data_IF_892248553652
#
_entry.id   IF_892248553652
#
_cell.length_a   1.000
_cell.length_b   1.000
_cell.length_c   1.000
_cell.angle_alpha   90.00
_cell.angle_beta   90.00
_cell.angle_gamma   90.00
#
_symmetry.space_group_name_H-M   'P 1'
#
loop_
_entity.id
_entity.type
_entity.pdbx_description
1 polymer ?
#
# COMPACT_ATOMS: atom_id res chain seq x y z
N UNK A 1 -15.23 -40.66 -24.65
CA UNK A 1 -14.69 -39.64 -23.53
C UNK A 1 -13.13 -40.33 -23.77
N UNK A 2 -12.12 -39.64 -23.94
CA UNK A 2 -11.04 -40.10 -24.14
C UNK A 2 -10.75 -39.89 -22.91
N UNK A 3 -9.97 -40.89 -21.85
CA UNK A 3 -9.14 -40.53 -20.80
C UNK A 3 -8.05 -40.43 -21.12
N UNK A 4 -7.51 -39.35 -20.53
CA UNK A 4 -5.88 -38.73 -20.58
C UNK A 4 -5.26 -39.91 -19.90
N UNK A 5 -4.04 -40.09 -20.48
CA UNK A 5 -3.19 -41.30 -19.85
C UNK A 5 -2.80 -40.73 -18.55
N UNK A 6 -2.27 -41.50 -17.32
CA UNK A 6 -1.80 -41.14 -16.28
C UNK A 6 -0.14 -40.85 -16.21
N UNK A 7 0.38 -39.28 -16.37
CA UNK A 7 1.40 -38.86 -16.58
C UNK A 7 2.51 -39.78 -15.46
N UNK A 8 3.66 -39.78 -16.76
CA UNK A 8 4.67 -40.73 -16.21
C UNK A 8 5.20 -39.93 -15.22
N UNK A 9 5.97 -40.40 -13.74
CA UNK A 9 6.91 -40.43 -12.36
C UNK A 9 7.44 -38.87 -13.23
N UNK A 10 8.36 -39.56 -14.14
CA UNK A 10 9.16 -38.61 -14.53
C UNK A 10 8.72 -37.17 -15.34
N UNK A 11 7.54 -37.10 -15.28
CA UNK A 11 6.73 -35.95 -15.84
C UNK A 11 6.35 -35.17 -14.83
N UNK A 12 5.95 -35.79 -13.82
CA UNK A 12 5.67 -35.29 -12.40
C UNK A 12 6.14 -34.85 -11.47
N UNK A 13 7.72 -35.05 -11.89
CA UNK A 13 8.72 -34.75 -11.10
C UNK A 13 9.32 -33.45 -11.73
N UNK A 14 9.42 -33.58 -13.42
CA UNK A 14 9.81 -32.40 -14.04
C UNK A 14 8.54 -31.40 -14.01
N UNK A 15 8.02 -31.35 -13.34
CA UNK A 15 6.44 -30.52 -13.34
C UNK A 15 6.61 -29.75 -12.01
N UNK A 16 6.91 -30.30 -10.90
CA UNK A 16 7.27 -29.77 -9.43
C UNK A 16 8.55 -29.29 -9.30
N UNK A 17 9.18 -29.97 -10.22
CA UNK A 17 11.06 -28.79 -10.54
C UNK A 17 10.67 -28.05 -10.75
N UNK A 18 10.10 -27.74 -11.76
CA UNK A 18 9.72 -26.02 -12.67
C UNK A 18 8.70 -25.50 -11.85
N UNK A 19 7.74 -25.55 -11.26
CA UNK A 19 6.52 -25.26 -10.64
C UNK A 19 7.57 -24.66 -9.02
N UNK A 20 8.65 -25.11 -8.55
CA UNK A 20 9.60 -25.03 -7.38
C UNK A 20 10.39 -23.66 -7.78
N UNK A 21 10.91 -24.23 -9.02
CA UNK A 21 12.17 -22.71 -9.65
C UNK A 21 11.34 -21.62 -10.07
N UNK A 22 10.01 -21.90 -10.34
CA UNK A 22 8.98 -20.55 -10.71
C UNK A 22 8.48 -19.89 -9.35
N UNK A 23 8.29 -20.72 -8.26
CA UNK A 23 7.76 -19.83 -6.82
C UNK A 23 9.08 -19.16 -6.42
N UNK A 24 10.15 -19.64 -6.80
CA UNK A 24 11.07 -19.42 -6.38
C UNK A 24 11.92 -18.22 -6.87
N UNK A 25 11.56 -17.85 -8.35
CA UNK A 25 12.01 -16.91 -9.13
C UNK A 25 11.03 -15.76 -8.72
N UNK A 26 9.25 -16.05 -8.90
CA UNK A 26 8.52 -14.95 -8.15
C UNK A 26 8.87 -14.69 -6.65
N UNK A 27 9.40 -15.17 -6.02
CA UNK A 27 9.51 -15.03 -4.48
C UNK A 27 11.10 -14.09 -4.41
N UNK A 28 12.03 -14.48 -5.39
CA UNK A 28 12.98 -13.05 -5.92
C UNK A 28 12.61 -11.72 -6.48
N UNK A 29 11.68 -11.82 -7.35
CA UNK A 29 11.24 -10.02 -7.80
C UNK A 29 10.32 -9.50 -6.87
N UNK A 30 8.87 -10.49 -5.94
CA UNK A 30 8.35 -10.18 -5.25
C UNK A 30 9.60 -9.54 -4.41
N UNK A 31 10.33 -9.89 -3.52
CA UNK A 31 11.24 -9.65 -3.08
C UNK A 31 12.03 -8.21 -3.36
N UNK A 32 12.65 -8.35 -4.12
CA UNK A 32 13.13 -7.25 -5.17
C UNK A 32 12.02 -5.77 -5.12
N UNK A 33 10.86 -6.41 -5.32
CA UNK A 33 9.92 -4.84 -5.48
C UNK A 33 9.50 -4.51 -4.01
N UNK A 34 9.79 -5.67 -3.11
CA UNK A 34 9.24 -4.84 -1.54
C UNK A 34 10.15 -4.29 -1.04
N UNK A 35 11.66 -4.44 -1.57
CA UNK A 35 13.16 -4.17 -1.28
C UNK A 35 13.09 -2.14 -2.22
N UNK A 36 12.74 -2.20 -3.14
CA UNK A 36 13.00 -1.06 -4.08
C UNK A 36 11.34 -0.48 -3.85
N UNK A 37 10.48 -0.98 -2.53
CA UNK A 37 9.25 -0.17 -2.66
C UNK A 37 9.20 1.22 -2.00
N UNK A 38 10.43 1.70 -1.47
CA UNK A 38 10.06 2.97 -0.79
C UNK A 38 10.62 3.83 -2.25
N UNK A 39 11.58 3.47 -3.31
CA UNK A 39 11.89 4.30 -4.65
C UNK A 39 10.80 4.34 -5.55
N UNK A 40 9.71 3.07 -5.82
CA UNK A 40 9.30 3.70 -6.78
C UNK A 40 7.89 3.98 -6.06
N UNK A 41 7.42 4.19 -4.61
CA UNK A 41 6.21 4.95 -4.49
C UNK A 41 6.37 6.10 -4.44
N UNK A 42 7.79 6.99 -4.16
CA UNK A 42 8.41 8.39 -3.71
C UNK A 42 8.28 8.76 -5.59
N UNK A 43 8.87 7.98 -6.37
CA UNK A 43 8.81 8.61 -7.55
C UNK A 43 7.47 8.31 -8.15
N UNK A 44 6.10 7.21 -7.73
CA UNK A 44 5.20 7.35 -8.18
C UNK A 44 4.31 9.17 -7.64
N UNK A 45 4.58 9.18 -6.38
CA UNK A 45 4.32 10.75 -5.82
C UNK A 45 4.84 11.47 -6.40
N UNK A 46 5.90 11.81 -6.94
CA UNK A 46 6.50 13.11 -7.54
C UNK A 46 6.67 12.79 -8.94
N UNK A 47 5.92 11.70 -9.93
CA UNK A 47 5.03 11.67 -10.83
C UNK A 47 3.68 12.17 -10.76
N UNK A 48 2.89 12.33 -9.79
CA UNK A 48 1.64 12.66 -9.68
C UNK A 48 1.61 14.31 -9.33
N UNK A 49 2.68 14.52 -8.56
CA UNK A 49 2.33 16.11 -8.06
C UNK A 49 3.20 16.92 -9.15
N UNK A 50 3.99 16.13 -9.93
CA UNK A 50 4.86 16.90 -11.08
C UNK A 50 4.17 17.40 -12.13
N UNK A 51 2.88 15.82 -12.37
CA UNK A 51 1.90 15.73 -13.42
C UNK A 51 0.72 17.62 -13.02
N UNK A 52 0.31 17.11 -11.80
CA UNK A 52 -0.34 18.02 -11.08
C UNK A 52 0.09 19.91 -11.56
N UNK A 53 1.36 19.83 -11.25
CA UNK A 53 2.11 21.24 -11.03
C UNK A 53 2.10 21.80 -12.63
N UNK A 54 2.58 20.83 -13.32
CA UNK A 54 3.25 21.43 -14.91
C UNK A 54 1.61 21.29 -15.63
N UNK A 55 1.04 20.31 -15.14
CA UNK A 55 -0.14 20.40 -16.82
C UNK A 55 -1.32 20.42 -15.93
N UNK A 56 -1.89 20.08 -14.54
CA UNK A 56 -3.15 20.23 -14.01
C UNK A 56 -3.65 22.00 -13.37
N UNK A 57 -2.35 22.36 -13.17
CA UNK A 57 -2.43 24.03 -12.52
C UNK A 57 -2.82 23.98 -10.76
N UNK A 58 -2.21 22.43 -10.50
CA UNK A 58 -3.03 22.30 -8.77
C UNK A 58 -4.58 21.57 -9.14
N UNK A 59 -5.09 20.85 -9.54
CA UNK A 59 -6.44 20.70 -9.90
C UNK A 59 -6.47 19.66 -10.34
N UNK A 60 -5.84 18.67 -10.54
CA UNK A 60 -5.73 17.32 -10.95
C UNK A 60 -6.55 16.08 -9.67
N UNK A 61 -7.17 15.64 -10.57
CA UNK A 61 -8.18 14.49 -9.46
C UNK A 61 -7.45 13.79 -8.19
N UNK A 62 -6.46 13.83 -8.93
CA UNK A 62 -5.38 12.54 -7.88
C UNK A 62 -5.15 13.38 -6.70
N UNK A 63 -4.88 14.96 -6.26
CA UNK A 63 -4.31 15.39 -5.28
C UNK A 63 -5.54 15.85 -4.54
N UNK A 64 -6.83 16.64 -5.33
CA UNK A 64 -7.94 17.57 -5.14
C UNK A 64 -9.30 16.52 -5.40
N UNK A 65 -10.25 16.49 -4.40
CA UNK A 65 -11.72 16.03 -4.98
C UNK A 65 -12.24 17.08 -5.91
N UNK A 66 -13.16 16.54 -6.87
CA UNK A 66 -13.45 17.20 -7.90
C UNK A 66 -15.13 17.05 -7.98
N UNK A 67 -15.86 16.75 -7.01
CA UNK A 67 -17.14 16.63 -7.49
C UNK A 67 -17.70 17.81 -6.00
N UNK A 68 -17.66 19.22 -6.28
CA UNK A 68 -18.27 19.71 -5.33
C UNK A 68 -19.50 19.77 -5.56
N UNK A 69 -20.15 20.15 -4.20
CA UNK A 69 -22.05 20.57 -4.95
C UNK A 69 -21.89 22.18 -5.30
N UNK A 70 -22.19 22.18 -6.44
CA UNK A 70 -22.79 23.59 -6.49
C UNK A 70 -23.47 24.19 -6.42
N UNK A 71 -23.42 25.63 -5.72
CA UNK A 71 -24.33 26.49 -4.96
C UNK A 71 -24.28 26.10 -3.35
N UNK A 72 -23.68 25.41 -2.65
CA UNK A 72 -23.82 24.82 -1.62
C UNK A 72 -22.99 25.87 -0.75
N UNK A 73 -22.75 26.19 0.24
CA UNK A 73 -23.02 27.59 1.28
C UNK A 73 -21.47 26.82 2.48
N UNK A 74 -21.74 25.85 2.64
CA UNK A 74 -20.79 25.02 3.52
C UNK A 74 -19.80 24.43 2.35
N UNK A 75 -19.63 24.16 1.01
CA UNK A 75 -18.63 24.02 -0.13
C UNK A 75 -18.49 22.25 0.22
N UNK A 76 -19.82 21.28 -0.15
CA UNK A 76 -19.49 19.88 0.92
C UNK A 76 -19.26 19.69 -0.74
N UNK A 77 -18.47 18.14 -1.09
CA UNK A 77 -18.52 17.36 -2.62
C UNK A 77 -19.27 16.27 -2.30
N UNK A 78 -20.28 15.90 -3.02
CA UNK A 78 -20.76 14.52 -3.60
C UNK A 78 -19.50 13.56 -3.71
N UNK A 79 -20.02 12.47 -3.67
CA UNK A 79 -19.41 10.87 -4.07
C UNK A 79 -19.02 11.16 -6.27
N UNK A 80 -18.47 10.93 -6.79
CA UNK A 80 -18.41 10.72 -7.92
C UNK A 80 -16.99 9.72 -8.84
N UNK A 81 -17.34 9.47 -9.98
CA UNK A 81 -16.06 8.59 -10.32
C UNK A 81 -14.47 8.87 -10.34
N UNK A 82 -14.31 9.81 -10.37
CA UNK A 82 -13.04 10.45 -10.52
C UNK A 82 -12.32 10.54 -9.07
N UNK A 83 -13.13 10.15 -7.92
CA UNK A 83 -12.65 9.85 -6.65
C UNK A 83 -11.40 8.97 -6.65
N UNK A 84 -11.93 8.50 -6.93
CA UNK A 84 -10.99 7.11 -7.71
C UNK A 84 -9.42 7.08 -7.76
N UNK A 85 -9.29 8.17 -8.39
CA UNK A 85 -7.59 8.80 -8.32
C UNK A 85 -7.63 9.40 -7.52
N UNK A 86 -8.29 10.27 -6.58
CA UNK A 86 -7.72 10.17 -5.08
C UNK A 86 -7.37 9.09 -4.07
N UNK A 87 -8.39 8.23 -4.09
CA UNK A 87 -8.09 7.22 -3.13
C UNK A 87 -6.76 6.56 -4.06
N UNK A 88 -6.52 6.05 -4.86
CA UNK A 88 -5.27 5.39 -6.05
C UNK A 88 -4.35 6.33 -5.14
N UNK A 89 -4.08 7.85 -4.73
CA UNK A 89 -2.87 8.41 -4.71
C UNK A 89 -2.83 8.48 -2.82
N UNK A 90 -3.81 8.16 -2.27
CA UNK A 90 -3.62 8.09 -0.80
C UNK A 90 -3.17 6.61 -0.72
N UNK A 91 -3.51 5.49 -1.56
CA UNK A 91 -2.86 4.44 -1.63
C UNK A 91 -1.58 4.17 -1.49
N UNK A 92 -0.77 4.74 -2.70
CA UNK A 92 0.26 5.15 -2.74
C UNK A 92 1.28 5.62 -1.46
N UNK A 93 0.64 6.97 -1.07
CA UNK A 93 1.15 7.55 -0.17
C UNK A 93 0.87 7.30 1.59
N UNK A 94 -0.20 6.18 1.42
CA UNK A 94 -0.31 5.20 2.78
C UNK A 94 1.01 4.38 2.81
N UNK A 95 1.12 4.06 1.50
CA UNK A 95 2.09 2.48 1.37
C UNK A 95 3.42 3.21 1.76
N UNK A 96 4.22 4.74 1.39
CA UNK A 96 5.15 5.39 1.67
C UNK A 96 5.33 5.49 3.44
N UNK A 97 4.09 5.72 3.47
CA UNK A 97 4.43 6.18 5.20
C UNK A 97 4.59 4.84 5.76
N UNK A 98 3.86 3.54 5.32
CA UNK A 98 4.05 2.58 6.10
C UNK A 98 5.42 1.93 6.10
N UNK A 99 6.03 1.80 5.39
CA UNK A 99 7.25 1.49 4.85
C UNK A 99 8.35 2.63 5.89
N UNK A 100 7.97 3.43 5.37
CA UNK A 100 8.48 4.66 6.32
C UNK A 100 8.50 4.58 8.06
N UNK A 101 7.58 4.47 8.43
CA UNK A 101 7.27 3.95 10.01
C UNK A 101 7.67 3.17 10.48
N UNK A 102 7.80 1.71 10.02
CA UNK A 102 8.13 0.26 9.78
C UNK A 102 9.45 0.35 10.21
N UNK A 103 10.18 1.27 9.14
CA UNK A 103 11.72 1.24 8.60
C UNK A 103 12.54 1.88 9.53
N UNK A 104 11.99 3.41 9.82
CA UNK A 104 12.79 4.45 10.29
C UNK A 104 12.33 4.64 11.89
N UNK A 105 10.86 3.87 12.52
CA UNK A 105 10.18 4.06 14.18
C UNK A 105 10.51 2.63 14.56
N UNK A 106 9.70 1.87 14.37
CA UNK A 106 9.71 0.70 14.70
C UNK A 106 10.85 -0.04 14.65
N UNK A 107 11.32 -0.45 13.72
CA UNK A 107 12.53 -1.10 13.28
C UNK A 107 13.71 -0.52 14.71
N UNK A 108 14.28 0.14 14.94
CA UNK A 108 14.93 1.25 15.47
C UNK A 108 14.61 0.77 17.31
N UNK A 109 12.76 1.11 17.07
CA UNK A 109 12.50 0.75 18.86
C UNK A 109 12.63 -0.77 19.09
N UNK A 110 12.54 -1.55 17.83
CA UNK A 110 12.35 -3.26 18.15
C UNK A 110 14.24 -3.49 18.52
N UNK A 111 15.21 -2.85 17.72
CA UNK A 111 16.05 -2.84 18.34
C UNK A 111 16.58 -2.73 19.34
N UNK A 112 16.19 -1.21 19.59
CA UNK A 112 16.65 -0.76 21.25
C UNK A 112 16.03 -1.58 22.18
N UNK A 113 15.14 -2.06 21.94
CA UNK A 113 13.99 -3.00 22.94
C UNK A 113 15.36 -4.55 23.04
N UNK A 114 16.10 -4.70 22.24
CA UNK A 114 17.07 -5.86 22.11
C UNK A 114 16.72 -6.83 21.59
N UNK A 115 15.78 -6.64 20.43
CA UNK A 115 15.46 -7.68 19.63
C UNK A 115 16.63 -7.57 18.34
N UNK A 116 17.57 -8.90 18.55
CA UNK A 116 19.00 -8.74 17.38
C UNK A 116 18.30 -10.04 16.15
N UNK A 117 17.03 -10.51 16.06
CA UNK A 117 16.70 -11.07 14.73
C UNK A 117 16.10 -10.09 13.66
N UNK A 118 16.76 -10.30 12.67
CA UNK A 118 15.84 -9.94 11.81
C UNK A 118 14.56 -10.12 11.45
N UNK A 119 14.21 -10.87 11.78
CA UNK A 119 12.56 -12.30 11.56
C UNK A 119 11.90 -11.62 12.24
N UNK A 120 12.47 -11.27 13.75
CA UNK A 120 11.89 -11.14 14.45
C UNK A 120 11.08 -9.56 14.55
N UNK A 121 12.16 -8.83 14.31
CA UNK A 121 12.03 -7.22 13.83
C UNK A 121 10.69 -6.42 12.78
N UNK A 122 11.44 -7.82 11.70
CA UNK A 122 10.43 -7.23 10.89
C UNK A 122 8.55 -7.73 11.56
N UNK A 123 8.55 -8.60 11.98
CA UNK A 123 6.87 -8.94 12.61
C UNK A 123 6.77 -8.11 13.64
N UNK A 124 8.15 -7.83 14.91
CA UNK A 124 7.47 -6.51 15.57
C UNK A 124 6.74 -4.94 14.39
N UNK A 125 7.37 -5.14 13.78
CA UNK A 125 7.47 -3.88 12.41
C UNK A 125 5.70 -3.96 12.06
N UNK A 126 5.12 -5.28 11.88
CA UNK A 126 4.34 -5.56 11.01
C UNK A 126 3.16 -5.20 11.60
N UNK A 127 3.20 -5.87 13.43
CA UNK A 127 2.20 -5.60 14.39
C UNK A 127 2.52 -4.19 15.11
N UNK A 128 3.30 -3.96 14.99
CA UNK A 128 3.58 -2.19 15.28
C UNK A 128 2.99 -1.52 14.31
N UNK A 129 2.75 -1.44 13.20
CA UNK A 129 1.98 -0.91 12.34
C UNK A 129 0.87 -1.11 12.09
N UNK A 130 -0.03 -2.25 12.77
CA UNK A 130 -1.37 -2.12 12.77
C UNK A 130 -1.94 -1.74 13.97
N UNK A 131 -1.08 -1.27 15.17
CA UNK A 131 -1.39 -0.64 16.59
C UNK A 131 -0.97 0.91 15.98
N UNK A 132 -0.41 1.28 15.62
CA UNK A 132 -0.29 2.78 15.14
C UNK A 132 -1.82 3.35 14.12
N UNK A 133 -1.78 2.30 12.94
CA UNK A 133 -2.80 2.53 12.12
C UNK A 133 -4.10 2.62 12.57
N UNK A 134 -4.23 1.92 13.91
CA UNK A 134 -5.37 1.47 14.25
C UNK A 134 -6.05 2.42 15.21
N UNK A 135 -4.75 2.95 16.24
CA UNK A 135 -4.82 3.84 17.39
C UNK A 135 -5.19 5.60 16.59
N UNK A 136 -4.83 5.65 15.00
CA UNK A 136 -4.89 7.42 14.79
C UNK A 136 -6.31 7.02 13.69
N UNK A 137 -6.36 6.16 12.90
CA UNK A 137 -7.88 5.70 12.19
C UNK A 137 -9.03 6.19 13.01
N UNK A 138 -8.90 5.22 14.37
CA UNK A 138 -9.63 5.09 15.70
C UNK A 138 -10.34 6.51 15.77
N UNK A 139 -8.99 7.10 16.30
CA UNK A 139 -9.14 8.72 17.74
C UNK A 139 -9.37 9.86 16.16
N UNK A 140 -9.28 9.62 14.70
CA UNK A 140 -9.60 10.63 13.85
C UNK A 140 -11.17 9.76 13.49
N UNK A 141 -11.52 8.72 13.35
CA UNK A 141 -12.90 8.67 13.43
C UNK A 141 -13.83 9.07 14.08
N UNK A 142 -13.30 8.90 16.14
CA UNK A 142 -14.09 9.50 16.64
C UNK A 142 -14.29 10.77 16.52
N UNK A 143 -12.80 11.31 16.59
CA UNK A 143 -13.04 12.84 16.81
C UNK A 143 -13.87 13.63 15.09
N UNK A 144 -14.11 13.11 13.76
CA UNK A 144 -14.98 13.33 12.72
C UNK A 144 -16.51 12.77 13.25
N UNK A 145 -16.69 11.76 14.34
CA UNK A 145 -17.80 11.34 14.12
C UNK A 145 -18.39 12.74 15.43
N UNK A 146 -17.91 13.18 16.25
CA UNK A 146 -17.90 14.21 17.23
C UNK A 146 -18.23 15.68 17.13
N UNK A 147 -17.67 15.87 15.40
CA UNK A 147 -17.67 17.21 14.82
C UNK A 147 -18.74 17.15 13.70
N UNK A 148 -19.30 15.90 13.54
CA UNK A 148 -20.27 16.41 12.44
C UNK A 148 -21.94 16.96 13.26
N UNK A 149 -22.23 17.77 12.53
CA UNK A 149 -23.62 18.01 13.06
C UNK A 149 -24.46 16.63 12.84
N UNK A 150 -25.35 16.05 13.76
CA UNK A 150 -26.65 15.17 13.48
C UNK A 150 -27.67 15.19 12.67
#
# INVERSE_FOLDING_TARGET
>A
MSERPAKSYFESKADKEAAAKKSSALNQVCQWAVDNQTGWSLALLALIHGYDVVFANKTSPFVHLQHQISGDAEGRFERGCRDVYYVLYWVVAFTLIRITVMNKVLEPLARWGGVSSSRKVTRFGEQGWLVVYYIISNTVGMYVMSTQPH
#
